data_IF_789754912875
#
_entry.id   IF_789754912875
#
_cell.length_a   1.000
_cell.length_b   1.000
_cell.length_c   1.000
_cell.angle_alpha   90.00
_cell.angle_beta   90.00
_cell.angle_gamma   90.00
#
_symmetry.space_group_name_H-M   'P 1'
#
loop_
_entity.id
_entity.type
_entity.pdbx_description
1 polymer ?
#
# COMPACT_ATOMS: atom_id res chain seq x y z
N UNK A 1 11.03 0.21 -4.19
CA UNK A 1 11.00 -1.50 -2.93
C UNK A 1 9.80 -0.99 -2.60
N UNK A 2 8.97 -2.15 -2.31
CA UNK A 2 7.86 -1.94 -1.89
C UNK A 2 7.51 -1.13 -0.28
N UNK A 3 8.99 -1.43 1.03
CA UNK A 3 9.07 0.15 2.01
C UNK A 3 8.65 1.10 1.71
N UNK A 4 9.50 1.18 -0.14
CA UNK A 4 9.33 2.91 0.28
C UNK A 4 8.09 3.42 -0.66
N UNK A 5 7.21 2.71 -1.03
CA UNK A 5 6.05 3.16 -1.65
C UNK A 5 5.18 3.20 -0.46
N UNK A 6 5.07 2.30 1.24
CA UNK A 6 4.65 2.64 1.80
C UNK A 6 5.35 3.54 3.29
N UNK A 7 6.49 3.81 2.84
CA UNK A 7 7.19 5.15 3.14
C UNK A 7 6.49 6.71 2.32
N UNK A 8 6.29 6.84 1.60
CA UNK A 8 5.56 7.69 0.89
C UNK A 8 4.01 7.67 1.92
N UNK A 9 3.41 6.77 1.88
CA UNK A 9 2.74 6.92 2.46
C UNK A 9 2.25 7.71 3.50
N UNK A 10 3.25 6.86 4.28
CA UNK A 10 3.03 7.12 5.82
C UNK A 10 3.69 8.10 6.57
N UNK A 11 5.29 8.14 5.58
CA UNK A 11 6.32 8.88 6.08
C UNK A 11 7.17 8.57 7.29
N UNK A 12 7.31 7.10 8.04
CA UNK A 12 8.02 6.28 8.43
C UNK A 12 9.10 6.05 7.53
N UNK A 13 10.19 6.10 8.62
CA UNK A 13 11.35 5.87 8.22
C UNK A 13 11.78 4.31 7.81
N UNK A 14 12.39 4.00 6.61
CA UNK A 14 12.82 2.33 6.89
C UNK A 14 13.94 2.05 7.42
N UNK A 15 13.87 1.25 8.76
CA UNK A 15 14.79 1.08 9.46
C UNK A 15 15.83 0.22 9.15
N UNK A 16 15.63 -0.73 8.22
CA UNK A 16 16.39 -1.65 8.40
C UNK A 16 16.02 -1.79 6.36
N UNK A 17 17.04 -2.17 5.59
CA UNK A 17 16.50 -2.89 4.09
C UNK A 17 18.42 -3.95 3.92
N UNK A 18 17.95 -4.84 3.23
CA UNK A 18 19.08 -6.02 2.49
C UNK A 18 17.84 -6.68 1.53
N UNK A 19 18.67 -7.44 1.13
CA UNK A 19 18.11 -7.97 -0.12
C UNK A 19 16.85 -9.34 0.15
N UNK A 20 16.95 -9.63 1.38
CA UNK A 20 15.80 -10.84 1.82
C UNK A 20 14.37 -9.82 2.31
N UNK A 21 15.26 -8.65 3.13
CA UNK A 21 13.64 -7.58 4.11
C UNK A 21 13.97 -6.60 4.10
N UNK A 22 12.66 -5.69 4.52
CA UNK A 22 12.80 -4.33 4.68
C UNK A 22 11.91 -3.84 6.08
N UNK A 23 12.52 -3.01 7.29
CA UNK A 23 11.90 -2.50 7.93
C UNK A 23 11.29 -1.68 8.13
N UNK A 24 10.05 -0.73 8.10
CA UNK A 24 9.45 0.75 8.18
C UNK A 24 8.45 0.95 9.32
N UNK A 25 9.18 1.86 9.71
CA UNK A 25 8.90 2.64 11.36
C UNK A 25 9.78 2.12 12.70
N UNK A 26 9.78 2.88 13.21
CA UNK A 26 10.67 3.23 14.49
C UNK A 26 9.82 2.89 15.82
N UNK A 27 8.65 2.93 15.66
CA UNK A 27 7.45 2.56 17.08
C UNK A 27 7.39 1.31 17.13
N UNK A 28 6.39 1.21 18.52
CA UNK A 28 5.90 -0.24 18.26
C UNK A 28 5.23 -1.09 17.41
N UNK A 29 5.06 -0.33 17.04
CA UNK A 29 4.29 -1.07 15.20
C UNK A 29 5.09 -0.53 14.21
N UNK A 30 5.42 -1.80 13.37
CA UNK A 30 6.36 -1.68 12.27
C UNK A 30 6.01 -2.32 10.72
N UNK A 31 5.52 -2.14 9.73
CA UNK A 31 5.75 -2.72 8.57
C UNK A 31 6.76 -3.71 8.55
N UNK A 32 6.86 -4.74 7.96
CA UNK A 32 7.90 -6.10 7.37
C UNK A 32 7.76 -6.16 5.98
N UNK A 33 8.42 -5.98 5.32
CA UNK A 33 8.53 -6.57 4.01
C UNK A 33 9.27 -7.60 3.63
N UNK A 34 9.22 -8.79 3.16
CA UNK A 34 10.06 -9.90 3.16
C UNK A 34 9.94 -10.47 1.40
N UNK A 35 10.88 -10.56 0.72
CA UNK A 35 11.05 -11.16 0.08
C UNK A 35 10.71 -12.59 -0.57
N UNK A 36 9.48 -12.87 -0.97
CA UNK A 36 9.20 -14.57 -1.41
C UNK A 36 9.52 -14.60 -3.03
N UNK A 37 10.46 -15.49 -3.40
CA UNK A 37 10.60 -15.47 -4.49
C UNK A 37 9.65 -16.31 -5.48
N UNK A 38 8.99 -15.78 -6.48
CA UNK A 38 8.09 -16.22 -7.23
C UNK A 38 6.87 -15.89 -6.55
N UNK A 39 6.77 -14.90 -5.48
CA UNK A 39 5.14 -14.15 -5.23
C UNK A 39 4.50 -13.96 -6.60
N UNK A 40 3.31 -14.38 -5.99
CA UNK A 40 1.99 -13.69 -7.24
C UNK A 40 1.01 -12.66 -6.22
N UNK A 41 0.43 -11.54 -6.27
CA UNK A 41 0.22 -10.41 -5.73
C UNK A 41 -1.37 -11.31 -5.96
N UNK A 42 -2.19 -11.26 -4.97
CA UNK A 42 -3.40 -11.30 -4.59
C UNK A 42 -4.56 -10.38 -6.08
N UNK A 43 -5.17 -11.14 -7.15
CA UNK A 43 -5.51 -10.72 -7.88
C UNK A 43 -6.92 -9.19 -7.88
N UNK A 44 -7.27 -8.85 -8.62
CA UNK A 44 -8.80 -8.18 -8.29
C UNK A 44 -9.53 -8.17 -9.25
N UNK A 45 -10.33 -8.65 -8.79
CA UNK A 45 -11.37 -9.55 -7.96
C UNK A 45 -10.50 -10.88 -7.06
N UNK A 46 -10.36 -11.07 -6.29
CA UNK A 46 -10.10 -12.19 -5.34
C UNK A 46 -10.64 -12.75 -4.20
N UNK A 47 -10.66 -13.69 -3.46
CA UNK A 47 -12.03 -14.33 -2.66
C UNK A 47 -11.33 -14.62 -1.25
N UNK A 48 -9.90 -14.37 -1.39
CA UNK A 48 -8.55 -15.04 -0.34
C UNK A 48 -8.92 -13.87 0.78
N UNK A 49 -8.31 -14.55 1.80
CA UNK A 49 -8.26 -13.36 2.89
C UNK A 49 -7.28 -12.55 2.72
N UNK A 50 -8.10 -11.45 2.47
CA UNK A 50 -7.10 -9.69 1.85
C UNK A 50 -7.24 -9.16 3.28
N UNK A 51 -6.42 -9.21 4.25
CA UNK A 51 -6.15 -8.04 5.14
C UNK A 51 -5.66 -6.72 4.16
N UNK A 52 -6.20 -5.36 4.82
CA UNK A 52 -5.69 -4.40 4.14
C UNK A 52 -5.44 -3.39 5.16
N UNK A 53 -4.46 -2.50 4.55
CA UNK A 53 -4.18 -1.07 5.29
C UNK A 53 -5.28 -0.14 4.75
N UNK A 54 -5.66 0.45 6.02
CA UNK A 54 -6.54 1.86 6.15
C UNK A 54 -5.72 2.76 6.09
N UNK A 55 -5.64 3.98 5.54
CA UNK A 55 -4.83 5.40 5.53
C UNK A 55 -5.77 6.65 5.26
N UNK A 56 -5.44 7.27 5.88
CA UNK A 56 -5.90 9.00 5.41
C UNK A 56 -4.62 9.65 4.95
N UNK A 57 -5.44 10.71 4.08
CA UNK A 57 -4.60 11.99 3.19
C UNK A 57 -5.30 13.24 3.39
N UNK A 58 -4.70 13.92 3.68
CA UNK A 58 -5.12 15.18 3.55
C UNK A 58 -5.42 16.68 2.41
N UNK A 59 -4.90 15.27 1.56
CA UNK A 59 -5.60 15.98 0.04
C UNK A 59 -5.41 14.48 -0.65
N UNK A 60 -6.49 13.84 -0.81
CA UNK A 60 -6.79 12.72 -1.29
C UNK A 60 -6.60 12.43 -2.81
N UNK A 61 -6.81 13.16 -3.82
CA UNK A 61 -6.69 13.55 -4.96
C UNK A 61 -5.33 13.24 -5.31
N UNK A 62 -4.68 14.28 -4.92
CA UNK A 62 -3.12 14.24 -4.97
C UNK A 62 -2.44 12.94 -4.65
N UNK A 63 -2.54 12.59 -3.46
CA UNK A 63 -1.81 11.04 -2.70
C UNK A 63 -2.51 10.56 -3.86
N UNK A 64 -3.59 10.16 -4.01
CA UNK A 64 -3.95 9.28 -5.23
C UNK A 64 -3.18 9.10 -6.50
N UNK A 65 -2.92 10.61 -6.63
CA UNK A 65 -1.85 10.68 -8.04
C UNK A 65 -0.87 10.32 -7.72
N UNK A 66 0.18 10.36 -7.05
CA UNK A 66 1.29 10.29 -6.71
C UNK A 66 1.80 8.67 -6.62
N UNK A 67 0.57 7.96 -5.81
CA UNK A 67 0.93 6.51 -5.43
C UNK A 67 0.62 5.90 -6.57
N UNK A 68 -0.40 6.08 -7.83
CA UNK A 68 -0.47 5.90 -9.55
C UNK A 68 0.87 6.00 -10.17
N UNK A 69 1.23 7.24 -10.11
CA UNK A 69 3.19 7.47 -10.46
C UNK A 69 3.83 6.59 -9.78
N UNK A 70 3.76 5.96 -8.48
CA UNK A 70 4.76 5.54 -8.02
C UNK A 70 4.41 3.87 -8.09
N UNK A 71 3.33 3.36 -9.29
CA UNK A 71 3.10 1.94 -9.71
C UNK A 71 2.09 1.27 -8.45
N UNK A 72 1.45 2.10 -8.22
CA UNK A 72 -0.06 1.33 -7.53
C UNK A 72 -1.04 1.69 -8.91
N UNK A 73 -2.35 0.64 -8.63
CA UNK A 73 -3.04 0.49 -9.64
C UNK A 73 -4.81 1.16 -8.89
N UNK A 74 -5.94 1.45 -9.52
CA UNK A 74 -6.83 1.41 -9.29
C UNK A 74 -7.82 0.31 -10.03
N UNK A 75 -7.89 0.14 -9.52
CA UNK A 75 -8.96 -1.09 -9.84
C UNK A 75 -10.68 -0.64 -10.35
N UNK A 76 -11.01 -1.23 -11.40
CA UNK A 76 -11.91 -0.14 -12.32
C UNK A 76 -13.66 -0.12 -10.82
N UNK A 77 -14.01 -1.02 -10.77
CA UNK A 77 -15.33 -1.11 -9.88
C UNK A 77 -14.51 -0.39 -8.10
N UNK A 78 -15.22 0.78 -7.60
CA UNK A 78 -14.64 1.20 -6.84
C UNK A 78 -15.93 1.41 -5.52
N UNK A 79 -16.03 0.80 -4.59
CA UNK A 79 -16.93 0.32 -3.25
C UNK A 79 -16.76 1.69 -2.40
N UNK A 80 -17.56 1.93 -1.79
CA UNK A 80 -17.87 2.56 -0.48
C UNK A 80 -18.99 4.36 -1.11
N UNK A 81 -18.93 4.18 -2.37
CA UNK A 81 -19.51 5.89 -2.78
C UNK A 81 -19.10 6.81 -3.25
N UNK A 82 -17.43 6.68 -3.06
CA UNK A 82 -16.20 7.77 -2.55
C UNK A 82 -15.92 8.50 -1.78
N UNK A 83 -16.39 7.44 -0.53
CA UNK A 83 -16.02 7.67 1.31
C UNK A 83 -14.49 7.45 0.92
N UNK A 84 -13.97 6.55 0.15
CA UNK A 84 -12.99 6.28 0.23
C UNK A 84 -12.40 5.61 -1.58
N UNK A 85 -11.02 5.92 -1.91
CA UNK A 85 -10.78 4.72 -2.73
C UNK A 85 -9.40 3.33 -2.64
N UNK A 86 -10.14 2.62 -3.14
CA UNK A 86 -8.89 1.13 -3.13
C UNK A 86 -8.62 1.56 -4.38
N UNK A 87 -7.15 0.97 -3.70
CA UNK A 87 -5.56 1.19 -4.69
C UNK A 87 -5.12 -0.23 -4.54
N UNK A 88 -4.40 -1.20 -5.33
CA UNK A 88 -3.56 -1.78 -5.38
C UNK A 88 -1.97 -1.36 -5.30
N UNK A 89 -1.10 -2.19 -4.34
CA UNK A 89 0.20 -1.41 -4.44
C UNK A 89 1.01 -2.12 -5.64
N UNK A 90 2.30 -2.19 -5.98
CA UNK A 90 3.25 -2.64 -6.77
C UNK A 90 3.31 -3.98 -7.18
N UNK A 91 3.24 -4.77 -5.75
CA UNK A 91 3.10 -6.26 -5.45
C UNK A 91 1.00 -6.87 -5.63
N UNK A 92 0.29 -6.11 -6.04
CA UNK A 92 -1.13 -6.21 -5.80
C UNK A 92 -1.93 -6.31 -4.47
N UNK A 93 -1.26 -5.65 -3.69
CA UNK A 93 -1.95 -5.53 -2.36
C UNK A 93 -2.82 -4.75 -1.94
N UNK A 94 -4.48 -5.05 -1.83
CA UNK A 94 -5.43 -3.91 -1.90
C UNK A 94 -4.94 -2.88 -0.14
N UNK A 95 -5.28 -2.01 -0.51
CA UNK A 95 -5.21 -1.05 0.71
C UNK A 95 -6.61 0.11 -0.13
N UNK A 96 -6.98 0.84 1.21
CA UNK A 96 -7.30 2.08 1.09
C UNK A 96 -7.13 3.51 1.30
N UNK A 97 -7.66 4.42 0.75
CA UNK A 97 -7.01 5.59 1.26
C UNK A 97 -8.19 6.59 1.24
N UNK A 98 -8.73 7.19 2.41
CA UNK A 98 -9.78 8.28 2.63
C UNK A 98 -9.18 9.31 2.96
N UNK A 99 -10.11 10.81 3.13
CA UNK A 99 -9.72 12.20 3.27
C UNK A 99 -9.77 12.22 5.20
N UNK A 100 -8.72 12.96 5.36
CA UNK A 100 -8.39 12.92 6.99
C UNK A 100 -9.41 13.73 7.84
#
# INVERSE_FOLDING_TARGET
MLAEFYQTITGWQITHSDGDSAYLGEGPIQLAFQRVDGYQGPRWPDAAKHAHLDFTAADLDAMTKELLALGATKPDFQPGEGRWTVLADPEGHPFCIAAA
#
